data_IF_158348142485
#
_entry.id   IF_158348142485
#
_cell.length_a   1.000
_cell.length_b   1.000
_cell.length_c   1.000
_cell.angle_alpha   90.00
_cell.angle_beta   90.00
_cell.angle_gamma   90.00
#
_symmetry.space_group_name_H-M   'P 1'
#
loop_
_entity.id
_entity.type
_entity.pdbx_description
1 polymer ?
#
# COMPACT_ATOMS: atom_id res chain seq x y z
N UNK A 1 -1.57 -14.24 19.19
CA UNK A 1 -1.72 -12.43 19.82
C UNK A 1 -2.20 -13.18 21.14
N UNK A 2 -0.70 -13.29 22.02
CA UNK A 2 -1.34 -13.63 23.71
C UNK A 2 -2.15 -12.58 24.49
N UNK A 3 -2.52 -12.97 26.07
CA UNK A 3 -3.53 -12.14 26.19
C UNK A 3 -2.64 -10.93 27.14
N UNK A 4 -1.50 -11.06 27.14
CA UNK A 4 -0.26 -10.53 27.88
C UNK A 4 -0.25 -8.98 26.66
N UNK A 5 -0.70 -9.41 25.29
CA UNK A 5 -0.37 -7.96 24.72
C UNK A 5 -1.64 -7.36 24.78
N UNK A 6 -2.83 -7.51 24.98
CA UNK A 6 -3.93 -6.94 25.21
C UNK A 6 -4.18 -5.91 26.55
N UNK A 7 -2.72 -6.65 27.83
CA UNK A 7 -3.18 -5.68 28.30
C UNK A 7 -2.07 -4.40 28.92
N UNK A 8 -1.56 -4.44 27.69
CA UNK A 8 -0.22 -3.51 27.83
C UNK A 8 -0.95 -2.11 26.73
N UNK A 9 -1.68 -2.13 25.92
CA UNK A 9 -2.42 -1.47 24.91
C UNK A 9 -3.26 -0.34 26.22
N UNK A 10 -3.18 1.30 25.42
CA UNK A 10 -3.39 2.11 26.45
C UNK A 10 -5.25 2.15 25.87
N UNK A 11 -5.91 2.37 27.17
CA UNK A 11 -7.50 2.74 27.25
C UNK A 11 -8.04 3.39 27.54
N UNK A 12 -9.14 3.86 26.85
CA UNK A 12 -9.80 5.50 27.72
C UNK A 12 -9.50 6.43 26.84
N UNK A 13 -8.75 7.93 27.32
CA UNK A 13 -8.30 8.69 26.29
C UNK A 13 -6.70 8.09 26.21
N UNK A 14 -6.84 8.58 24.67
CA UNK A 14 -5.72 7.29 23.96
C UNK A 14 -5.29 8.86 22.78
N UNK A 15 -4.00 8.82 22.72
CA UNK A 15 -3.25 10.01 21.83
C UNK A 15 -3.13 8.75 20.59
N UNK A 16 -3.67 9.38 19.83
CA UNK A 16 -2.72 8.43 18.14
C UNK A 16 -1.78 9.33 17.99
N UNK A 17 -0.83 8.79 17.31
CA UNK A 17 0.31 9.30 16.14
C UNK A 17 0.53 8.34 14.57
N UNK A 18 0.19 9.22 13.76
CA UNK A 18 0.50 8.46 12.61
C UNK A 18 1.36 9.25 11.81
N UNK A 19 2.63 8.40 11.12
CA UNK A 19 3.54 8.59 10.77
C UNK A 19 3.54 8.50 9.28
N UNK A 20 4.17 8.78 7.70
CA UNK A 20 4.25 8.54 6.98
C UNK A 20 5.17 9.04 5.38
N UNK A 21 5.95 8.77 5.14
CA UNK A 21 7.03 9.16 4.46
C UNK A 21 6.22 10.15 3.19
N UNK A 22 6.77 11.16 3.14
CA UNK A 22 6.37 11.94 2.15
C UNK A 22 7.24 11.69 0.83
N UNK A 23 6.98 10.88 -0.51
CA UNK A 23 6.87 10.55 -2.19
C UNK A 23 7.30 9.27 -2.11
N UNK A 24 7.08 8.38 -1.08
CA UNK A 24 7.50 6.94 -0.92
C UNK A 24 7.91 6.36 -1.98
N UNK A 25 6.80 6.71 -3.26
CA UNK A 25 6.85 6.02 -4.32
C UNK A 25 7.70 6.35 -4.88
N UNK A 26 8.35 7.75 -5.17
CA UNK A 26 9.67 8.61 -5.94
C UNK A 26 10.55 7.50 -5.41
N UNK A 27 10.98 7.75 -4.09
CA UNK A 27 12.05 6.63 -3.28
C UNK A 27 12.54 5.34 -4.28
N UNK A 28 11.05 4.40 -3.88
CA UNK A 28 11.08 3.16 -4.50
C UNK A 28 11.49 2.96 -5.58
N UNK A 29 10.79 3.92 -6.85
CA UNK A 29 11.55 4.08 -8.28
C UNK A 29 12.95 4.99 -7.98
N UNK A 30 13.67 5.28 -7.78
CA UNK A 30 15.10 5.81 -7.73
C UNK A 30 15.94 5.02 -7.27
N UNK A 31 15.50 4.12 -5.43
CA UNK A 31 16.56 3.38 -4.89
C UNK A 31 16.09 1.83 -5.62
N UNK A 32 14.83 1.45 -5.99
CA UNK A 32 15.18 -0.52 -6.52
C UNK A 32 14.95 -0.97 -5.43
N UNK A 33 16.37 -1.75 -5.23
CA UNK A 33 16.75 -2.50 -4.06
C UNK A 33 16.87 -2.11 -3.16
N UNK A 34 17.82 -1.03 -2.99
CA UNK A 34 18.32 -0.17 -1.73
C UNK A 34 17.12 0.33 -1.40
N UNK A 35 15.75 0.41 -1.78
CA UNK A 35 14.80 0.81 -0.93
C UNK A 35 14.55 0.27 0.29
N UNK A 36 14.77 -1.31 0.24
CA UNK A 36 14.47 -2.27 1.85
C UNK A 36 15.54 -1.67 2.25
N UNK A 37 16.71 -1.25 2.55
CA UNK A 37 17.23 -0.70 3.79
C UNK A 37 17.13 0.31 4.04
N UNK A 38 16.72 1.10 3.19
CA UNK A 38 15.92 2.40 3.66
C UNK A 38 14.69 2.41 4.33
N UNK A 39 13.96 1.66 4.16
CA UNK A 39 12.94 1.11 4.62
C UNK A 39 13.18 0.57 6.10
N UNK A 40 13.75 -0.19 6.27
CA UNK A 40 14.42 -0.95 7.44
C UNK A 40 15.10 0.36 8.58
N UNK A 41 15.84 1.02 7.84
CA UNK A 41 16.65 2.47 8.75
C UNK A 41 15.10 3.34 9.25
N UNK A 42 14.68 3.70 8.36
CA UNK A 42 13.53 3.99 8.52
C UNK A 42 12.76 3.45 10.03
N UNK A 43 11.95 2.63 9.71
CA UNK A 43 11.17 1.40 10.71
C UNK A 43 11.82 1.69 12.45
N UNK A 44 13.17 1.50 11.77
CA UNK A 44 14.21 1.42 13.24
C UNK A 44 13.74 2.91 14.13
N UNK A 45 14.45 3.96 13.77
CA UNK A 45 14.17 5.14 14.01
C UNK A 45 13.02 5.54 14.49
N UNK A 46 11.75 5.14 13.81
CA UNK A 46 10.25 5.08 14.55
C UNK A 46 10.30 4.53 15.45
N UNK A 47 10.78 3.50 15.76
CA UNK A 47 10.56 2.26 16.92
C UNK A 47 11.17 2.84 18.03
N UNK A 48 12.55 3.26 18.43
CA UNK A 48 13.14 3.45 19.06
C UNK A 48 12.84 4.51 19.79
N UNK A 49 12.14 5.84 18.84
CA UNK A 49 11.38 6.99 19.31
C UNK A 49 10.32 6.57 20.11
N UNK A 50 9.30 5.95 19.39
CA UNK A 50 8.15 4.96 20.13
C UNK A 50 8.34 4.85 21.45
N UNK A 51 9.33 3.39 21.23
CA UNK A 51 9.70 2.66 22.83
C UNK A 51 10.13 3.27 23.73
N UNK A 52 10.76 4.34 23.69
CA UNK A 52 11.78 5.42 24.80
C UNK A 52 10.65 6.49 25.50
N UNK A 53 9.75 6.91 24.49
CA UNK A 53 8.16 7.53 25.22
C UNK A 53 6.98 6.31 25.37
N UNK A 54 7.01 4.97 25.83
CA UNK A 54 6.01 4.51 25.64
C UNK A 54 5.01 4.27 25.04
N UNK A 55 5.00 4.73 23.64
CA UNK A 55 4.28 4.20 22.49
C UNK A 55 3.77 2.59 22.39
N UNK A 56 2.81 2.30 21.60
CA UNK A 56 2.43 1.40 21.55
C UNK A 56 2.24 1.03 20.21
N UNK A 57 3.00 0.39 19.42
CA UNK A 57 3.04 0.26 17.72
C UNK A 57 1.37 -0.40 17.41
N UNK A 58 0.05 0.21 17.04
CA UNK A 58 -0.47 -0.69 16.96
C UNK A 58 -0.59 -1.72 15.63
N UNK A 59 0.04 -0.78 14.54
CA UNK A 59 -0.35 -0.96 12.86
C UNK A 59 1.03 -0.38 12.34
N UNK A 60 2.24 -1.47 11.37
CA UNK A 60 2.84 -0.65 10.65
C UNK A 60 2.43 -0.79 8.92
N UNK A 61 2.08 -0.37 8.26
CA UNK A 61 2.00 -0.45 6.45
C UNK A 61 3.18 0.34 5.87
N UNK A 62 3.99 -0.46 5.23
CA UNK A 62 4.86 -0.38 4.36
C UNK A 62 5.92 0.72 5.25
N UNK A 63 5.99 1.79 5.01
CA UNK A 63 6.46 3.37 5.33
C UNK A 63 5.62 4.09 6.35
N UNK A 64 4.24 3.77 7.10
CA UNK A 64 3.36 4.20 8.12
C UNK A 64 3.25 3.65 8.76
N UNK A 65 3.26 4.47 10.29
CA UNK A 65 3.38 3.42 11.41
C UNK A 65 1.98 4.39 12.12
N UNK A 66 1.50 3.38 12.54
CA UNK A 66 0.01 3.66 13.51
C UNK A 66 0.48 3.22 14.93
N UNK A 67 0.70 4.45 15.58
CA UNK A 67 0.97 3.79 17.43
C UNK A 67 -0.15 4.79 18.60
N UNK A 68 -0.32 4.12 19.21
CA UNK A 68 -1.06 4.47 20.76
C UNK A 68 0.17 4.87 21.44
N UNK A 69 -0.56 6.05 22.55
CA UNK A 69 -0.34 6.64 23.53
C UNK A 69 -1.06 6.60 24.75
N UNK A 70 -0.87 6.50 26.04
CA UNK A 70 -1.61 6.77 26.79
C UNK A 70 -1.38 8.45 27.71
N UNK A 71 -0.72 9.09 27.13
CA UNK A 71 -0.24 10.62 27.50
C UNK A 71 -0.17 11.30 26.05
N UNK A 72 -0.54 12.39 26.02
CA UNK A 72 -0.33 13.32 24.82
C UNK A 72 0.95 13.70 24.85
N UNK A 73 1.84 14.10 25.61
CA UNK A 73 3.31 14.47 26.26
C UNK A 73 4.46 13.26 25.66
N UNK A 74 3.69 12.22 25.93
CA UNK A 74 4.81 10.84 25.57
C UNK A 74 5.00 10.90 23.65
N UNK A 75 3.56 11.13 23.22
CA UNK A 75 3.54 11.06 21.93
C UNK A 75 3.74 11.94 21.04
N UNK A 76 3.80 13.47 21.76
CA UNK A 76 4.75 14.63 20.94
C UNK A 76 6.16 14.61 21.21
N UNK A 77 6.73 14.21 22.21
CA UNK A 77 8.32 13.71 22.55
C UNK A 77 8.25 12.50 21.81
N UNK A 78 7.74 11.23 21.32
CA UNK A 78 7.70 10.51 20.55
C UNK A 78 8.52 11.06 19.09
N UNK A 79 7.37 11.45 18.53
CA UNK A 79 7.63 12.62 16.94
C UNK A 79 8.63 13.55 17.18
N UNK A 80 8.77 14.29 18.38
CA UNK A 80 10.24 15.07 17.94
C UNK A 80 11.34 14.49 18.02
N UNK A 81 11.35 13.54 18.57
CA UNK A 81 12.75 12.10 18.78
C UNK A 81 12.85 12.17 17.40
N UNK A 82 11.86 11.23 17.11
CA UNK A 82 11.51 10.74 15.66
C UNK A 82 12.19 11.59 14.17
N UNK A 83 11.61 12.98 14.68
CA UNK A 83 11.73 13.46 13.70
C UNK A 83 13.19 14.21 13.19
N UNK A 84 14.03 14.30 14.57
CA UNK A 84 14.72 14.63 14.65
C UNK A 84 16.24 13.59 14.58
N UNK A 85 15.93 12.23 14.87
CA UNK A 85 16.93 11.23 14.30
C UNK A 85 17.01 11.03 12.98
N UNK A 86 15.67 11.35 12.24
CA UNK A 86 15.18 11.14 10.61
C UNK A 86 16.23 12.53 10.29
N UNK A 87 16.55 13.71 10.72
CA UNK A 87 16.92 15.05 10.12
C UNK A 87 18.79 14.89 10.66
N UNK A 88 18.91 13.83 11.40
CA UNK A 88 20.52 13.23 11.46
C UNK A 88 21.16 12.30 11.12
N UNK A 89 20.11 11.40 10.56
CA UNK A 89 20.82 10.01 9.51
C UNK A 89 21.02 10.71 8.42
N UNK A 90 22.01 10.00 7.99
CA UNK A 90 22.84 9.93 6.45
C UNK A 90 21.91 9.31 5.74
N UNK A 91 20.98 9.04 4.99
CA UNK A 91 20.09 8.58 3.98
C UNK A 91 20.49 8.01 2.73
N UNK A 92 22.03 8.11 2.07
CA UNK A 92 23.04 7.76 0.96
C UNK A 92 22.23 8.51 -0.20
N UNK A 93 22.25 7.61 -1.21
CA UNK A 93 21.50 7.35 -2.22
C UNK A 93 20.40 8.20 -2.50
N UNK A 94 19.27 7.80 -1.31
CA UNK A 94 17.98 8.43 -0.82
C UNK A 94 18.06 10.06 -0.82
N UNK A 95 18.95 10.79 -0.31
CA UNK A 95 18.90 12.05 -0.28
C UNK A 95 18.68 12.54 1.31
N UNK A 96 16.95 12.75 1.35
CA UNK A 96 16.33 13.28 2.54
C UNK A 96 15.24 12.16 2.49
N UNK A 97 15.19 11.75 3.56
CA UNK A 97 13.47 11.40 4.07
C UNK A 97 12.81 11.42 5.08
N UNK A 98 12.15 12.11 4.46
CA UNK A 98 11.04 13.30 5.19
C UNK A 98 9.74 12.56 5.79
N UNK A 99 9.06 12.05 6.89
CA UNK A 99 7.86 11.92 7.36
C UNK A 99 7.38 13.00 7.77
N UNK A 100 6.30 13.27 7.17
CA UNK A 100 5.01 13.32 7.81
C UNK A 100 4.51 13.42 9.34
N UNK A 101 4.21 13.76 10.23
CA UNK A 101 3.16 12.98 11.20
C UNK A 101 2.23 13.88 11.90
N UNK A 102 1.03 12.82 11.84
CA UNK A 102 -0.10 13.79 12.50
C UNK A 102 -0.78 12.66 13.72
N UNK A 103 -0.74 13.76 15.55
CA UNK A 103 -1.02 13.50 16.40
C UNK A 103 -2.77 13.74 16.82
N UNK A 104 -3.53 12.90 17.20
CA UNK A 104 -4.50 13.30 17.50
C UNK A 104 -5.59 12.41 19.18
N UNK A 105 -5.61 13.24 19.92
CA UNK A 105 -6.57 12.83 20.98
C UNK A 105 -7.82 12.20 21.25
N UNK A 106 -8.26 11.07 21.48
CA UNK A 106 -9.32 10.59 21.34
C UNK A 106 -10.05 9.45 22.30
N UNK A 107 -11.65 8.99 22.78
CA UNK A 107 -11.61 7.94 23.22
C UNK A 107 -12.18 6.90 22.07
N UNK A 108 -11.53 6.33 21.93
CA UNK A 108 -11.42 5.24 20.71
C UNK A 108 -12.48 3.88 21.02
N UNK A 109 -12.99 3.30 20.80
CA UNK A 109 -13.59 2.16 20.54
C UNK A 109 -12.43 0.55 20.14
N UNK A 110 -12.23 -0.41 21.43
CA UNK A 110 -11.54 -0.73 20.91
C UNK A 110 -12.31 -2.82 20.59
N UNK A 111 -11.36 -3.29 19.54
CA UNK A 111 -11.35 -4.67 19.11
C UNK A 111 -10.79 -5.64 19.56
N UNK A 112 -10.45 -6.93 19.28
CA UNK A 112 -9.18 -7.50 19.44
C UNK A 112 -8.35 -7.43 18.40
N UNK A 113 -8.22 -6.33 17.29
CA UNK A 113 -7.25 -6.72 16.84
C UNK A 113 -6.55 -4.83 16.47
N UNK A 114 -7.31 -3.94 17.22
CA UNK A 114 -6.85 -2.48 17.76
C UNK A 114 -7.63 -1.37 17.86
N UNK A 115 -8.02 -0.40 17.58
CA UNK A 115 -8.53 0.41 18.04
C UNK A 115 -9.07 1.16 16.63
N UNK A 116 -10.44 1.44 16.88
CA UNK A 116 -11.34 2.11 15.59
C UNK A 116 -12.33 3.37 16.07
N UNK A 117 -13.04 3.93 15.13
CA UNK A 117 -13.92 4.71 15.29
C UNK A 117 -13.12 6.19 14.53
N UNK A 118 -14.02 7.40 14.83
CA UNK A 118 -13.25 8.70 14.38
C UNK A 118 -12.34 9.38 14.35
N UNK A 119 -11.85 8.77 16.30
CA UNK A 119 -10.81 9.35 16.22
C UNK A 119 -9.40 8.84 15.91
N UNK A 120 -9.28 7.46 15.11
CA UNK A 120 -8.40 6.95 14.30
C UNK A 120 -8.33 7.85 13.25
N UNK A 121 -9.33 7.87 12.37
CA UNK A 121 -9.95 8.62 10.82
C UNK A 121 -9.24 9.66 11.29
N UNK A 122 -9.33 10.89 12.52
CA UNK A 122 -9.05 12.13 12.92
C UNK A 122 -7.65 12.15 12.32
N UNK A 123 -6.83 11.41 13.54
CA UNK A 123 -5.39 11.33 13.03
C UNK A 123 -4.74 11.00 12.01
N UNK A 124 -5.24 10.10 11.36
CA UNK A 124 -4.85 10.01 9.57
C UNK A 124 -4.97 10.98 8.82
N UNK A 125 -6.19 11.63 8.89
CA UNK A 125 -6.28 12.86 8.04
C UNK A 125 -5.63 14.28 8.16
N UNK A 126 -5.22 14.06 9.68
CA UNK A 126 -4.24 15.57 10.00
C UNK A 126 -2.74 15.18 9.71
N UNK A 127 -2.14 13.68 10.00
CA UNK A 127 -0.89 13.45 9.07
C UNK A 127 -1.28 13.59 7.88
N UNK A 128 -2.13 13.25 6.91
CA UNK A 128 -2.24 13.54 5.37
C UNK A 128 -1.81 14.54 4.57
N UNK A 129 -2.86 15.91 5.71
CA UNK A 129 -2.80 17.23 5.17
C UNK A 129 -1.11 17.64 5.44
N UNK A 130 -0.18 17.45 6.14
CA UNK A 130 1.16 17.73 6.58
C UNK A 130 2.02 17.70 5.84
N UNK A 131 3.22 18.13 5.56
CA UNK A 131 4.31 17.92 4.90
C UNK A 131 5.35 16.89 5.52
N UNK A 132 6.38 16.13 4.79
CA UNK A 132 7.29 15.63 5.02
C UNK A 132 8.22 16.49 5.98
N UNK A 133 8.79 16.08 7.64
CA UNK A 133 9.63 16.82 8.53
C UNK A 133 8.80 17.56 9.37
N UNK A 134 7.59 17.85 9.06
CA UNK A 134 6.31 18.59 9.81
C UNK A 134 5.57 17.56 10.87
N UNK A 135 5.45 18.07 12.18
CA UNK A 135 4.21 17.52 13.31
C UNK A 135 3.29 18.11 13.04
N UNK A 136 1.94 17.57 13.03
CA UNK A 136 0.90 18.29 13.26
C UNK A 136 -0.37 17.66 14.56
N UNK A 137 -0.88 18.32 14.87
CA UNK A 137 -1.63 18.19 16.30
C UNK A 137 -3.21 18.89 15.88
N UNK A 138 -4.44 17.80 16.28
CA UNK A 138 -5.40 18.51 16.53
C UNK A 138 -5.88 19.03 17.45
N UNK A 139 -6.98 19.97 17.87
CA UNK A 139 -6.73 21.10 19.12
C UNK A 139 -7.07 20.11 20.19
N UNK A 140 -7.63 19.08 20.30
CA UNK A 140 -7.65 18.17 21.51
C UNK A 140 -6.36 17.56 21.86
N UNK A 141 -5.69 17.67 21.36
CA UNK A 141 -4.07 17.05 21.43
C UNK A 141 -3.23 18.66 22.05
N UNK A 142 -3.55 19.05 21.21
CA UNK A 142 -2.39 21.22 21.51
C UNK A 142 -3.38 21.36 23.38
N UNK A 143 -4.43 21.02 23.62
CA UNK A 143 -4.72 21.53 24.99
C UNK A 143 -4.41 20.46 25.92
N UNK A 144 -3.65 19.82 26.05
CA UNK A 144 -3.27 18.34 27.03
C UNK A 144 -1.61 18.60 26.97
N UNK A 145 -0.80 19.28 25.74
CA UNK A 145 0.39 19.73 25.82
C UNK A 145 0.45 21.01 26.20
N UNK A 146 1.44 20.72 27.57
CA UNK A 146 1.71 22.29 28.06
C UNK A 146 3.31 22.73 27.77
N UNK A 147 3.33 23.52 27.34
CA UNK A 147 4.20 24.26 26.83
C UNK A 147 5.57 24.65 27.89
N UNK A 148 4.78 25.10 28.95
CA UNK A 148 5.57 25.29 30.72
C UNK A 148 6.29 23.87 30.84
N UNK A 149 5.84 22.70 30.69
CA UNK A 149 5.71 21.70 31.09
C UNK A 149 6.61 21.24 30.22
N UNK A 150 7.05 21.66 28.64
CA UNK A 150 7.89 20.53 27.87
C UNK A 150 8.85 22.09 26.81
N UNK A 151 9.51 21.95 27.86
CA UNK A 151 11.14 23.50 27.42
C UNK A 151 11.08 23.15 26.35
N UNK A 152 11.63 24.29 25.35
CA UNK A 152 12.00 24.65 23.69
C UNK A 152 10.73 23.55 22.76
N UNK A 153 9.43 23.49 23.18
CA UNK A 153 8.18 23.07 22.61
C UNK A 153 7.47 24.40 22.31
N UNK A 154 6.85 25.10 21.16
CA UNK A 154 6.34 25.90 20.76
C UNK A 154 5.14 25.20 20.05
N UNK A 155 4.01 26.06 19.93
CA UNK A 155 2.53 25.59 19.31
C UNK A 155 2.33 26.85 18.60
N UNK A 156 2.41 26.77 17.03
CA UNK A 156 2.19 27.44 15.87
C UNK A 156 0.42 26.99 15.80
N UNK A 157 -0.79 27.79 15.67
CA UNK A 157 -1.67 27.71 15.27
C UNK A 157 -1.82 28.11 13.86
N UNK A 158 -2.32 27.01 13.43
CA UNK A 158 -2.53 26.57 11.41
C UNK A 158 -3.64 27.13 11.19
N UNK A 159 -5.00 27.86 12.03
CA UNK A 159 -6.41 27.60 11.99
C UNK A 159 -7.15 26.31 11.38
N UNK A 160 -8.01 27.17 10.67
CA UNK A 160 -8.61 25.86 10.78
C UNK A 160 -9.34 25.16 9.29
N UNK A 161 -8.82 23.73 9.52
CA UNK A 161 -9.09 22.93 7.96
C UNK A 161 -9.96 22.15 7.65
N UNK A 162 -10.84 21.84 6.78
CA UNK A 162 -11.65 20.71 6.17
C UNK A 162 -11.00 19.53 6.14
N UNK A 163 -11.16 18.72 6.52
CA UNK A 163 -10.23 17.60 6.30
C UNK A 163 -11.04 16.59 5.56
N UNK A 164 -10.99 15.62 4.99
CA UNK A 164 -11.52 14.79 3.96
C UNK A 164 -12.43 13.58 4.98
N UNK A 165 -13.43 13.49 4.45
CA UNK A 165 -14.61 13.08 5.31
C UNK A 165 -15.03 12.82 6.55
N UNK A 166 -14.37 14.31 7.33
CA UNK A 166 -14.92 15.35 8.36
C UNK A 166 -15.97 16.34 8.27
N UNK A 167 -17.35 16.20 8.66
CA UNK A 167 -18.31 16.70 8.48
C UNK A 167 -18.01 18.38 8.81
N UNK A 168 -17.15 18.81 9.60
CA UNK A 168 -16.74 20.00 10.68
C UNK A 168 -14.95 20.19 10.64
N UNK A 169 -14.68 21.75 10.10
CA UNK A 169 -13.18 21.89 10.16
C UNK A 169 -12.44 21.76 11.54
N UNK A 170 -11.54 21.05 11.45
CA UNK A 170 -10.79 20.97 12.75
C UNK A 170 -9.39 21.89 12.40
N UNK A 171 -9.28 22.50 13.83
CA UNK A 171 -8.21 23.85 13.55
C UNK A 171 -6.92 22.57 14.02
N UNK A 172 -6.07 23.24 13.36
CA UNK A 172 -4.58 22.50 13.52
C UNK A 172 -3.42 23.13 13.73
N UNK A 173 -2.74 22.31 14.87
CA UNK A 173 -1.20 23.29 15.22
C UNK A 173 -0.35 22.53 14.26
N UNK A 174 0.80 23.33 14.74
CA UNK A 174 2.08 22.53 14.05
C UNK A 174 3.27 23.17 15.10
N UNK A 175 4.34 22.06 15.92
CA UNK A 175 4.91 21.46 16.60
C UNK A 175 6.15 22.35 16.06
N UNK A 176 6.78 23.07 16.89
CA UNK A 176 7.94 23.92 16.52
C UNK A 176 8.87 23.78 17.78
N UNK A 177 10.34 22.67 17.29
CA UNK A 177 11.09 22.71 18.54
C UNK A 177 12.29 22.74 17.74
N UNK A 178 13.47 23.07 18.40
CA UNK A 178 14.88 23.41 18.35
C UNK A 178 15.54 21.77 17.39
N UNK A 179 15.86 22.32 16.31
CA UNK A 179 16.80 21.08 15.43
C UNK A 179 15.57 20.25 14.30
N UNK A 180 14.21 21.18 13.91
CA UNK A 180 13.40 20.95 13.61
C UNK A 180 12.91 21.91 12.34
N UNK A 181 12.35 21.68 11.03
CA UNK A 181 11.75 22.64 10.28
C UNK A 181 10.71 22.97 10.72
N UNK A 182 10.72 24.68 10.96
CA UNK A 182 9.61 25.36 11.28
C UNK A 182 8.79 26.06 10.06
N UNK A 183 9.36 26.05 9.27
CA UNK A 183 8.37 26.72 7.54
C UNK A 183 8.10 25.71 6.43
N UNK A 184 6.95 25.33 6.38
CA UNK A 184 6.48 24.28 5.36
C UNK A 184 5.26 25.34 4.19
N UNK A 185 5.02 25.00 3.33
CA UNK A 185 3.81 24.92 2.55
C UNK A 185 2.67 25.08 3.26
N UNK A 186 1.20 26.03 2.98
CA UNK A 186 0.08 25.64 3.36
C UNK A 186 -0.49 24.25 3.16
N UNK A 187 -0.89 23.79 4.16
CA UNK A 187 -1.50 22.48 4.80
C UNK A 187 -1.83 21.83 3.38
N UNK A 188 -1.67 20.72 2.95
CA UNK A 188 -2.58 20.27 1.77
C UNK A 188 -4.06 20.48 1.75
N UNK A 189 -4.49 20.68 0.95
CA UNK A 189 -6.24 20.86 0.41
C UNK A 189 -6.78 19.75 0.56
N UNK A 190 -7.25 19.21 0.51
CA UNK A 190 -8.61 18.41 0.35
C UNK A 190 -8.82 17.94 -0.91
N UNK A 191 -9.07 19.46 -1.98
CA UNK A 191 -8.54 19.15 -3.57
C UNK A 191 -7.20 18.65 -3.83
N UNK A 192 -6.57 19.08 -3.62
CA UNK A 192 -4.63 18.47 -3.53
C UNK A 192 -4.77 16.67 -3.44
N UNK A 193 -5.72 16.76 -2.11
CA UNK A 193 -5.25 15.02 -2.47
C UNK A 193 -6.32 14.33 -2.75
N UNK A 194 -7.05 14.81 -3.36
CA UNK A 194 -7.92 14.54 -4.05
C UNK A 194 -7.45 13.82 -5.21
N UNK A 195 -6.55 15.26 -6.03
CA UNK A 195 -5.90 15.13 -7.23
C UNK A 195 -5.12 14.00 -7.26
N UNK A 196 -3.95 13.91 -5.87
CA UNK A 196 -2.96 12.67 -5.71
C UNK A 196 -3.98 11.51 -5.90
N UNK A 197 -4.82 11.40 -4.71
CA UNK A 197 -5.95 9.88 -4.75
C UNK A 197 -6.30 9.89 -5.93
N UNK A 198 -6.61 10.61 -6.99
CA UNK A 198 -7.17 10.64 -8.62
C UNK A 198 -5.61 10.23 -9.35
N UNK A 199 -4.54 10.10 -9.14
CA UNK A 199 -3.60 10.13 -9.74
C UNK A 199 -3.03 8.51 -9.18
N UNK A 200 -3.34 8.24 -8.17
CA UNK A 200 -3.24 6.84 -7.63
C UNK A 200 -5.12 6.13 -8.08
N UNK A 201 -5.05 6.26 -9.75
CA UNK A 201 -6.33 5.76 -9.75
C UNK A 201 -6.81 4.12 -10.09
N UNK A 202 -6.76 3.86 -8.73
CA UNK A 202 -7.39 2.62 -7.96
C UNK A 202 -8.67 2.43 -8.52
N UNK A 203 -9.26 1.75 -9.51
CA UNK A 203 -10.48 2.00 -9.65
C UNK A 203 -11.59 1.24 -8.58
N UNK A 204 -12.57 1.52 -8.01
CA UNK A 204 -13.63 1.22 -7.20
C UNK A 204 -14.97 0.37 -7.72
N UNK A 205 -15.68 -0.41 -7.29
CA UNK A 205 -16.65 -0.90 -7.49
C UNK A 205 -16.78 -2.13 -8.14
N UNK A 206 -16.81 -1.85 -9.30
CA UNK A 206 -16.80 -3.61 -10.18
C UNK A 206 -15.60 -3.59 -11.24
N UNK A 207 -14.11 -4.26 -10.83
CA UNK A 207 -12.93 -4.06 -11.23
C UNK A 207 -12.40 -5.36 -12.34
N UNK A 208 -11.79 -5.12 -12.98
CA UNK A 208 -11.04 -6.63 -13.66
C UNK A 208 -9.45 -6.56 -12.80
N UNK A 209 -9.21 -7.54 -12.31
CA UNK A 209 -7.90 -8.42 -11.88
C UNK A 209 -7.09 -8.86 -12.58
N UNK A 210 -6.25 -8.33 -13.04
CA UNK A 210 -5.28 -9.74 -13.41
C UNK A 210 -4.25 -10.12 -12.56
N UNK A 211 -3.63 -11.31 -12.49
CA UNK A 211 -3.26 -12.06 -11.63
C UNK A 211 -2.29 -13.17 -13.05
N UNK A 212 -0.71 -12.80 -12.20
CA UNK A 212 -0.12 -13.93 -13.20
C UNK A 212 0.62 -14.65 -11.87
N UNK A 213 1.29 -15.81 -12.05
CA UNK A 213 1.89 -16.54 -11.05
C UNK A 213 3.22 -17.29 -11.58
N UNK A 214 4.29 -17.76 -11.77
CA UNK A 214 5.29 -18.61 -11.98
C UNK A 214 5.12 -19.95 -11.30
N UNK A 215 4.94 -20.91 -12.35
CA UNK A 215 4.91 -22.15 -12.18
C UNK A 215 5.96 -22.83 -11.58
N UNK A 216 5.98 -23.77 -10.67
CA UNK A 216 7.22 -24.03 -10.37
C UNK A 216 8.61 -23.26 -9.45
N UNK A 217 8.11 -22.13 -9.34
CA UNK A 217 9.45 -21.32 -8.54
C UNK A 217 10.37 -21.54 -8.04
N UNK A 218 9.61 -22.71 -6.79
CA UNK A 218 10.81 -23.46 -5.73
C UNK A 218 11.95 -24.15 -6.46
N UNK A 219 11.53 -24.50 -7.72
CA UNK A 219 12.36 -25.62 -8.08
C UNK A 219 13.30 -24.76 -9.24
N UNK A 220 12.80 -23.74 -10.07
CA UNK A 220 13.63 -22.71 -10.54
C UNK A 220 14.61 -22.01 -9.31
N UNK A 221 14.75 -21.60 -8.31
CA UNK A 221 14.99 -21.15 -7.32
C UNK A 221 16.60 -22.02 -7.14
N UNK A 222 15.68 -23.36 -7.17
CA UNK A 222 17.11 -24.41 -6.19
C UNK A 222 17.90 -24.73 -7.76
N UNK A 223 17.43 -24.72 -8.88
CA UNK A 223 18.28 -24.82 -9.99
C UNK A 223 19.34 -23.51 -10.65
N UNK A 224 18.72 -22.49 -10.65
CA UNK A 224 19.33 -21.10 -10.57
C UNK A 224 20.33 -20.81 -9.37
N UNK A 225 19.98 -20.85 -8.34
CA UNK A 225 20.44 -19.98 -7.09
C UNK A 225 19.49 -18.69 -6.96
N UNK A 226 20.14 -18.10 -5.86
CA UNK A 226 19.18 -16.94 -4.82
C UNK A 226 19.02 -15.86 -6.24
N UNK A 227 20.62 -15.70 -6.70
CA UNK A 227 21.01 -14.32 -7.55
C UNK A 227 19.86 -14.35 -8.71
N UNK A 228 20.38 -15.55 -9.35
CA UNK A 228 20.06 -15.44 -10.86
C UNK A 228 18.33 -15.55 -10.99
N UNK A 229 18.17 -16.13 -9.95
CA UNK A 229 16.35 -16.43 -9.88
C UNK A 229 15.87 -14.83 -9.38
N UNK A 230 16.78 -14.36 -8.48
CA UNK A 230 16.37 -12.70 -8.43
C UNK A 230 16.51 -11.76 -9.73
N UNK A 231 17.34 -12.16 -10.09
CA UNK A 231 17.75 -11.52 -11.65
C UNK A 231 16.38 -11.97 -12.80
N UNK A 232 16.22 -13.28 -12.45
CA UNK A 232 14.78 -13.63 -13.09
C UNK A 232 13.64 -13.14 -13.08
N UNK A 233 13.17 -13.17 -11.53
CA UNK A 233 12.00 -12.48 -10.81
C UNK A 233 12.08 -11.10 -11.13
N UNK A 234 13.16 -9.80 -11.11
CA UNK A 234 12.95 -8.67 -11.94
C UNK A 234 12.74 -8.49 -13.40
N UNK A 235 13.10 -9.20 -14.12
CA UNK A 235 13.01 -9.26 -15.26
C UNK A 235 11.78 -9.67 -15.70
N UNK A 236 10.96 -10.23 -15.24
CA UNK A 236 9.26 -11.15 -15.19
C UNK A 236 8.76 -9.70 -14.58
N UNK A 237 8.71 -9.23 -13.68
CA UNK A 237 8.35 -7.85 -12.87
C UNK A 237 8.21 -6.67 -13.77
N UNK A 238 9.62 -6.15 -14.07
CA UNK A 238 9.44 -5.43 -15.65
C UNK A 238 8.68 -5.67 -16.29
N UNK A 239 8.16 -6.86 -17.35
CA UNK A 239 7.91 -6.98 -18.10
C UNK A 239 6.12 -7.01 -18.18
N UNK A 240 5.91 -7.30 -17.10
CA UNK A 240 4.39 -7.47 -16.26
C UNK A 240 3.89 -6.06 -16.04
N UNK A 241 4.49 -5.71 -15.08
CA UNK A 241 4.55 -4.26 -14.91
C UNK A 241 4.00 -3.01 -16.05
N UNK A 242 5.07 -3.13 -17.09
CA UNK A 242 5.08 -2.68 -18.26
C UNK A 242 4.06 -2.54 -18.96
N UNK A 243 3.52 -3.85 -19.12
CA UNK A 243 2.36 -4.29 -19.83
C UNK A 243 0.64 -4.00 -19.07
N UNK A 244 1.17 -4.13 -18.13
CA UNK A 244 -0.06 -3.40 -17.09
C UNK A 244 -0.54 -1.83 -17.28
N UNK A 245 0.82 -1.00 -17.21
CA UNK A 245 0.77 0.21 -17.26
C UNK A 245 1.08 1.11 -18.57
N UNK A 246 1.41 0.35 -19.80
CA UNK A 246 0.74 0.42 -20.97
C UNK A 246 -0.88 0.67 -21.42
N UNK A 247 -1.57 -0.42 -20.46
CA UNK A 247 -2.73 -0.79 -20.58
C UNK A 247 -3.88 -0.20 -19.39
N UNK A 248 -3.29 0.91 -18.74
CA UNK A 248 -4.09 1.85 -17.93
C UNK A 248 -4.16 0.86 -16.69
N UNK A 249 -3.12 -0.04 -16.20
CA UNK A 249 -3.59 -0.87 -15.36
C UNK A 249 -2.64 -0.03 -13.83
N UNK A 250 -3.11 -0.63 -13.03
CA UNK A 250 -2.11 -0.29 -11.49
C UNK A 250 -2.15 -1.94 -10.64
N UNK A 251 -0.74 -2.23 -10.67
CA UNK A 251 -0.13 -2.81 -9.88
C UNK A 251 -0.46 -2.72 -8.39
N UNK A 252 -0.87 -3.75 -7.44
CA UNK A 252 -1.24 -3.09 -6.30
C UNK A 252 -0.90 -4.35 -4.99
N UNK A 253 -0.19 -5.33 -5.42
CA UNK A 253 0.30 -6.42 -4.49
C UNK A 253 1.50 -7.16 -5.50
N UNK A 254 2.23 -7.96 -4.89
CA UNK A 254 3.49 -8.43 -4.94
C UNK A 254 3.91 -9.22 -4.00
N UNK A 255 3.71 -10.86 -3.85
CA UNK A 255 3.73 -11.59 -3.01
C UNK A 255 4.27 -13.10 -3.93
N UNK A 256 5.64 -12.77 -3.16
CA UNK A 256 6.62 -13.72 -3.75
C UNK A 256 6.62 -13.74 -4.96
N UNK A 257 6.26 -14.62 -6.18
CA UNK A 257 6.48 -14.62 -7.63
C UNK A 257 5.08 -14.46 -8.31
N UNK A 258 3.93 -14.17 -7.58
CA UNK A 258 2.75 -13.47 -7.71
C UNK A 258 2.61 -11.92 -7.91
N UNK A 259 1.76 -11.53 -8.79
CA UNK A 259 1.91 -10.09 -9.15
C UNK A 259 0.57 -9.62 -9.37
N UNK A 260 -0.16 -9.00 -8.95
CA UNK A 260 -1.55 -8.52 -8.79
C UNK A 260 -1.90 -7.03 -9.24
N UNK A 261 -2.65 -6.57 -10.55
CA UNK A 261 -2.80 -5.61 -10.91
C UNK A 261 -4.23 -5.61 -11.03
N UNK A 262 -4.95 -4.23 -11.11
CA UNK A 262 -6.47 -3.96 -11.23
C UNK A 262 -6.23 -3.07 -12.28
N UNK A 263 -7.63 -3.40 -12.81
CA UNK A 263 -7.91 -2.13 -14.12
C UNK A 263 -9.94 -1.97 -13.77
N UNK A 264 -9.92 -0.82 -14.54
CA UNK A 264 -10.90 -0.31 -14.73
C UNK A 264 -12.04 -0.78 -15.30
N UNK A 265 -11.23 -1.69 -16.57
CA UNK A 265 -11.93 -2.17 -17.71
C UNK A 265 -11.68 -3.44 -18.00
N UNK A 266 -12.28 -4.57 -18.47
CA UNK A 266 -12.14 -5.84 -18.79
C UNK A 266 -11.36 -5.92 -19.82
N UNK A 267 -11.39 -5.03 -20.99
CA UNK A 267 -10.69 -5.09 -21.87
C UNK A 267 -9.40 -4.65 -22.05
N UNK A 268 -9.03 -3.48 -21.15
CA UNK A 268 -7.96 -3.00 -21.17
C UNK A 268 -6.82 -4.36 -19.97
N UNK A 269 -7.31 -5.18 -19.31
CA UNK A 269 -7.11 -6.56 -18.32
C UNK A 269 -6.50 -7.41 -19.69
N UNK A 270 -7.18 -7.52 -20.18
CA UNK A 270 -7.13 -8.68 -21.08
C UNK A 270 -5.34 -8.38 -22.24
N UNK A 271 -5.95 -7.03 -22.42
CA UNK A 271 -4.84 -6.59 -23.29
C UNK A 271 -3.37 -6.84 -22.88
N UNK A 272 -3.49 -5.94 -21.54
CA UNK A 272 -2.17 -6.13 -20.93
C UNK A 272 -1.56 -7.74 -20.92
N UNK A 273 -2.26 -8.59 -20.32
CA UNK A 273 -2.35 -9.86 -20.00
C UNK A 273 -1.40 -11.06 -21.34
N UNK A 274 -2.38 -10.34 -22.60
CA UNK A 274 -2.10 -10.48 -23.58
C UNK A 274 -0.26 -10.05 -23.86
N UNK A 275 -0.60 -8.72 -23.78
CA UNK A 275 1.07 -7.96 -23.88
C UNK A 275 2.12 -8.62 -23.09
N UNK A 276 1.60 -8.70 -21.77
CA UNK A 276 3.27 -9.36 -21.05
C UNK A 276 3.36 -10.98 -21.52
N UNK A 277 2.32 -11.90 -21.70
CA UNK A 277 2.61 -13.45 -21.97
C UNK A 277 3.45 -13.35 -23.42
N UNK A 278 3.36 -12.40 -24.53
CA UNK A 278 3.97 -12.05 -25.67
C UNK A 278 5.35 -11.45 -25.34
N UNK A 279 5.76 -10.53 -24.80
CA UNK A 279 6.92 -10.33 -24.46
C UNK A 279 7.88 -11.57 -23.33
N UNK A 280 7.19 -12.03 -22.38
CA UNK A 280 7.80 -13.02 -21.66
C UNK A 280 8.20 -14.32 -22.41
N UNK A 281 7.10 -14.73 -23.96
CA UNK A 281 7.54 -15.97 -24.51
C UNK A 281 8.53 -15.73 -25.56
N UNK A 282 8.91 -14.45 -26.06
CA UNK A 282 9.81 -13.96 -26.74
C UNK A 282 10.94 -13.20 -25.74
N UNK A 283 11.05 -13.46 -24.56
CA UNK A 283 12.17 -13.42 -23.31
C UNK A 283 13.34 -13.93 -23.90
N UNK A 284 14.61 -14.22 -23.70
CA UNK A 284 15.86 -14.54 -23.57
C UNK A 284 16.14 -14.42 -22.17
N UNK A 285 15.34 -16.02 -21.76
CA UNK A 285 15.95 -16.16 -20.28
C UNK A 285 17.69 -16.94 -19.75
N UNK A 286 17.83 -16.29 -18.61
CA UNK A 286 18.83 -17.08 -18.63
C UNK A 286 18.93 -18.99 -18.13
N UNK A 287 20.15 -19.35 -18.58
CA UNK A 287 19.71 -20.87 -18.62
C UNK A 287 19.20 -21.52 -19.73
N UNK A 288 18.38 -20.50 -20.71
CA UNK A 288 17.52 -21.51 -21.20
C UNK A 288 15.93 -21.62 -20.46
N UNK A 289 16.14 -21.70 -19.40
CA UNK A 289 14.94 -21.74 -18.61
C UNK A 289 13.67 -20.88 -18.67
N UNK A 290 13.22 -20.69 -19.48
CA UNK A 290 11.55 -19.87 -20.15
C UNK A 290 10.77 -20.60 -18.69
N UNK A 291 10.00 -19.60 -17.96
CA UNK A 291 9.58 -19.32 -16.65
C UNK A 291 7.96 -19.76 -17.13
N UNK A 292 7.54 -20.82 -16.52
CA UNK A 292 6.23 -20.71 -17.15
C UNK A 292 5.18 -19.77 -16.33
N UNK A 293 5.12 -18.89 -16.86
CA UNK A 293 3.83 -17.96 -16.28
C UNK A 293 2.40 -18.40 -16.68
N UNK A 294 1.49 -19.09 -15.56
CA UNK A 294 0.17 -18.63 -15.45
C UNK A 294 -0.39 -17.21 -15.39
N UNK A 295 -1.45 -17.16 -15.60
CA UNK A 295 -2.22 -15.66 -15.88
C UNK A 295 -3.69 -16.20 -15.64
N UNK A 296 -4.33 -14.93 -15.02
CA UNK A 296 -5.97 -15.17 -14.68
C UNK A 296 -6.50 -14.10 -14.34
N UNK A 297 -7.48 -13.78 -14.97
CA UNK A 297 -8.44 -12.67 -15.78
C UNK A 297 -9.44 -12.61 -14.86
N UNK A 298 -10.42 -11.89 -14.03
CA UNK A 298 -11.60 -12.15 -13.55
C UNK A 298 -12.08 -10.62 -12.90
N UNK A 299 -13.20 -10.38 -13.43
CA UNK A 299 -13.90 -8.96 -13.20
C UNK A 299 -15.28 -9.39 -12.04
N UNK A 300 -15.08 -8.76 -10.81
CA UNK A 300 -16.29 -8.75 -9.90
C UNK A 300 -16.10 -7.45 -9.46
N UNK A 301 -16.75 -7.55 -7.80
CA UNK A 301 -16.86 -6.47 -7.36
C UNK A 301 -16.01 -6.77 -6.04
N UNK A 302 -15.11 -5.22 -5.92
CA UNK A 302 -13.87 -5.18 -4.86
C UNK A 302 -14.03 -3.71 -3.91
N UNK A 303 -13.89 -4.31 -2.82
CA UNK A 303 -13.44 -2.98 -1.90
C UNK A 303 -11.96 -2.83 -2.07
N UNK A 304 -11.81 -1.16 -2.08
CA UNK A 304 -10.30 -0.90 -1.18
C UNK A 304 -10.50 -0.94 0.00
N UNK A 305 -9.48 -1.61 0.53
CA UNK A 305 -8.54 -2.11 1.65
C UNK A 305 -7.13 -1.51 2.08
N UNK A 306 -7.10 -0.75 2.81
CA UNK A 306 -5.75 0.21 2.80
C UNK A 306 -4.91 0.31 1.31
N UNK A 307 -3.81 -0.04 1.31
CA UNK A 307 -3.42 -0.01 -0.27
C UNK A 307 -3.65 -1.22 -1.37
N UNK A 308 -4.69 -2.10 -0.83
CA UNK A 308 -5.20 -3.11 -1.60
C UNK A 308 -6.61 -3.28 -1.72
N UNK A 309 -6.93 -4.54 -2.29
CA UNK A 309 -8.23 -4.71 -2.49
C UNK A 309 -8.67 -6.02 -1.82
N UNK A 310 -9.88 -5.86 -1.11
CA UNK A 310 -10.63 -7.57 -0.07
C UNK A 310 -11.94 -7.49 -0.90
N UNK A 311 -12.13 -8.58 -0.68
CA UNK A 311 -13.66 -9.41 -1.41
C UNK A 311 -13.10 -10.16 -2.35
N UNK A 312 -14.48 -11.19 -2.49
CA UNK A 312 -14.21 -12.30 -3.14
C UNK A 312 -14.02 -12.11 -4.90
N UNK A 313 -13.86 -11.24 -5.48
CA UNK A 313 -13.44 -10.45 -6.64
C UNK A 313 -12.18 -10.97 -6.88
N UNK A 314 -11.16 -10.84 -5.90
CA UNK A 314 -9.86 -10.90 -5.80
C UNK A 314 -9.60 -12.35 -5.39
N UNK A 315 -10.49 -13.11 -4.53
CA UNK A 315 -10.30 -14.31 -3.86
C UNK A 315 -10.46 -15.27 -5.47
N UNK A 316 -11.69 -14.62 -6.16
CA UNK A 316 -11.53 -15.50 -7.57
C UNK A 316 -10.64 -15.44 -8.67
N UNK A 317 -10.00 -14.62 -8.48
CA UNK A 317 -9.22 -13.52 -9.62
C UNK A 317 -7.95 -14.88 -9.50
N UNK A 318 -7.51 -14.92 -8.29
CA UNK A 318 -6.29 -16.21 -7.43
C UNK A 318 -6.67 -17.47 -7.99
N UNK A 319 -7.57 -17.68 -7.90
CA UNK A 319 -8.61 -19.01 -8.21
C UNK A 319 -8.18 -19.40 -10.14
N UNK A 320 -8.46 -18.37 -10.69
CA UNK A 320 -8.66 -18.38 -11.80
C UNK A 320 -7.00 -18.58 -12.58
N UNK A 321 -6.03 -17.77 -12.32
CA UNK A 321 -4.58 -18.10 -11.94
C UNK A 321 -4.47 -18.81 -11.91
N UNK A 322 -4.77 -19.36 -10.21
CA UNK A 322 -4.42 -20.92 -10.13
C UNK A 322 -4.63 -22.29 -11.20
N UNK A 323 -5.82 -22.37 -11.32
CA UNK A 323 -6.54 -22.93 -12.67
C UNK A 323 -5.50 -22.93 -13.74
N UNK A 324 -4.61 -22.45 -14.21
CA UNK A 324 -4.09 -22.52 -15.46
C UNK A 324 -3.18 -23.06 -15.48
N UNK A 325 -2.30 -24.02 -16.47
CA UNK A 325 -1.10 -23.58 -16.48
C UNK A 325 -0.11 -22.86 -16.87
N UNK A 326 1.42 -23.15 -16.74
CA UNK A 326 2.22 -22.34 -17.33
C UNK A 326 1.96 -21.93 -19.05
N UNK A 327 2.24 -20.81 -18.98
CA UNK A 327 2.04 -20.38 -20.50
C UNK A 327 0.75 -19.95 -20.87
N UNK A 328 -0.04 -19.97 -19.96
CA UNK A 328 -1.85 -20.43 -20.00
C UNK A 328 -2.21 -19.15 -19.40
N UNK A 329 -3.02 -18.34 -20.19
CA UNK A 329 -4.18 -16.89 -19.98
C UNK A 329 -5.51 -17.44 -19.69
N UNK A 330 -5.99 -17.55 -18.24
CA UNK A 330 -7.50 -17.93 -18.32
C UNK A 330 -8.24 -16.67 -18.02
N UNK A 331 -9.32 -16.71 -18.37
CA UNK A 331 -11.05 -15.91 -18.12
C UNK A 331 -11.76 -16.20 -17.32
N UNK A 332 -12.17 -15.51 -16.20
CA UNK A 332 -13.47 -16.18 -15.96
C UNK A 332 -14.94 -15.82 -16.81
N UNK A 333 -16.06 -16.80 -16.33
CA UNK A 333 -17.07 -16.15 -16.91
C UNK A 333 -17.14 -14.66 -17.30
N UNK A 334 -17.52 -14.17 -16.19
CA UNK A 334 -17.84 -12.76 -16.02
C UNK A 334 -16.84 -11.70 -16.65
N UNK A 335 -15.72 -12.34 -16.79
CA UNK A 335 -14.70 -11.17 -17.80
C UNK A 335 -15.11 -11.41 -19.62
N UNK A 336 -15.09 -12.76 -19.68
CA UNK A 336 -14.94 -13.19 -20.65
C UNK A 336 -16.88 -13.05 -21.19
N UNK A 337 -17.78 -12.88 -20.97
CA UNK A 337 -19.29 -11.80 -20.93
C UNK A 337 -18.86 -10.47 -20.95
N UNK A 338 -18.10 -9.72 -20.39
CA UNK A 338 -17.93 -8.40 -20.72
C UNK A 338 -16.80 -7.89 -21.73
N UNK A 339 -16.38 -9.13 -22.29
CA UNK A 339 -15.45 -8.84 -23.53
C UNK A 339 -15.70 -9.55 -24.93
N UNK A 340 -16.93 -10.11 -24.43
CA UNK A 340 -17.14 -10.96 -25.96
C UNK A 340 -18.22 -10.05 -26.50
N UNK A 341 -17.89 -9.70 -27.93
CA UNK A 341 -18.52 -8.79 -28.84
C UNK A 341 -18.02 -7.78 -28.97
N UNK A 342 -16.59 -7.57 -28.19
CA UNK A 342 -15.42 -6.30 -28.02
C UNK A 342 -14.24 -6.94 -29.55
N UNK A 343 -14.35 -6.26 -30.62
CA UNK A 343 -12.88 -6.58 -31.16
C UNK A 343 -11.41 -6.07 -30.80
N UNK A 344 -10.96 -7.62 -30.30
CA UNK A 344 -9.84 -7.69 -29.68
C UNK A 344 -8.63 -8.45 -30.61
N UNK A 345 -8.77 -7.27 -31.44
CA UNK A 345 -7.42 -7.57 -32.70
C UNK A 345 -6.81 -9.39 -32.78
N UNK A 346 -7.49 -9.86 -32.61
CA UNK A 346 -6.76 -11.18 -33.03
C UNK A 346 -7.04 -12.31 -32.19
N UNK A 347 -7.59 -11.90 -30.83
CA UNK A 347 -7.51 -12.87 -29.62
C UNK A 347 -9.05 -13.95 -30.09
N UNK A 348 -8.64 -14.80 -29.56
CA UNK A 348 -9.77 -15.62 -29.80
C UNK A 348 -9.88 -16.70 -28.27
N UNK A 349 -11.12 -16.38 -28.15
CA UNK A 349 -11.41 -16.79 -26.24
C UNK A 349 -12.52 -18.36 -26.39
N UNK A 350 -11.65 -19.21 -26.20
CA UNK A 350 -12.16 -20.86 -26.22
C UNK A 350 -12.58 -21.13 -24.74
N UNK A 351 -13.62 -21.59 -24.75
CA UNK A 351 -14.55 -22.18 -23.38
C UNK A 351 -13.53 -23.50 -23.07
N UNK A 352 -13.65 -23.68 -21.80
CA UNK A 352 -12.50 -25.08 -21.53
C UNK A 352 -13.82 -25.80 -20.66
N UNK A 353 -13.62 -27.22 -19.80
CA UNK A 353 -14.39 -28.01 -19.65
C UNK A 353 -14.68 -27.38 -18.34
N UNK A 354 -15.76 -27.51 -17.95
CA UNK A 354 -16.59 -27.41 -16.63
C UNK A 354 -15.62 -27.68 -15.13
N UNK A 355 -15.50 -26.61 -14.68
CA UNK A 355 -14.60 -27.36 -13.09
C UNK A 355 -14.39 -26.85 -11.95
N UNK A 356 -14.54 -27.25 -10.64
CA UNK A 356 -14.68 -26.35 -9.65
C UNK A 356 -13.30 -25.42 -9.47
N UNK A 357 -13.05 -24.51 -8.82
CA UNK A 357 -12.49 -23.53 -8.42
C UNK A 357 -12.73 -23.59 -6.77
N UNK A 358 -11.45 -23.80 -6.05
CA UNK A 358 -11.33 -24.08 -4.85
C UNK A 358 -11.55 -23.14 -3.56
N UNK A 359 -12.41 -23.43 -2.97
CA UNK A 359 -13.12 -22.94 -2.17
C UNK A 359 -14.56 -21.42 -2.85
N UNK A 360 -15.01 -22.36 -3.96
CA UNK A 360 -16.35 -21.59 -3.97
C UNK A 360 -17.14 -23.14 -4.91
N UNK A 361 -18.40 -22.81 -4.00
CA UNK A 361 -19.74 -24.35 -3.97
C UNK A 361 -19.80 -24.21 -5.82
N UNK A 362 -19.82 -23.73 -6.51
CA UNK A 362 -20.10 -23.24 -8.13
C UNK A 362 -19.67 -24.01 -9.22
N UNK A 363 -19.83 -25.06 -10.12
CA UNK A 363 -18.72 -25.21 -10.90
C UNK A 363 -18.58 -23.57 -12.23
N UNK A 364 -17.49 -24.30 -13.14
CA UNK A 364 -17.76 -22.89 -13.78
C UNK A 364 -17.10 -23.35 -15.00
N UNK A 365 -17.34 -22.50 -15.97
CA UNK A 365 -16.50 -22.54 -17.43
C UNK A 365 -15.48 -21.58 -17.67
N UNK A 366 -14.11 -21.89 -17.49
CA UNK A 366 -13.17 -20.95 -17.78
C UNK A 366 -12.89 -20.86 -19.34
N UNK A 367 -12.50 -19.64 -19.80
CA UNK A 367 -11.71 -19.44 -21.03
C UNK A 367 -10.65 -19.38 -21.30
N UNK A 368 -10.05 -19.94 -21.93
CA UNK A 368 -8.29 -19.78 -22.30
C UNK A 368 -8.56 -18.65 -23.66
N UNK A 369 -7.65 -17.51 -23.49
CA UNK A 369 -7.42 -16.67 -24.55
C UNK A 369 -6.19 -17.00 -25.08
N UNK A 370 -6.19 -16.86 -26.61
CA UNK A 370 -5.24 -17.08 -27.40
C UNK A 370 -5.08 -16.26 -28.68
N UNK A 371 -4.10 -16.00 -29.53
CA UNK A 371 -4.02 -15.03 -30.33
C UNK A 371 -3.88 -16.28 -31.46
N UNK A 372 -4.23 -15.89 -32.54
CA UNK A 372 -4.46 -16.42 -33.69
C UNK A 372 -3.40 -16.24 -34.73
#
# INVERSE_FOLDING_TARGET
MSDADMSQRPQGTVTFLFTDVEGSTRLVRALGRDYGDVLARHSELIRNAVASHHGHEVDTQGEGFFVAFGRAKDSVAAAVDAQRAHAAEEWGDAGEVRVRMGIHTAEPEMSPTGYFGMGVHRAARICAVGHGGQILLSRSTAGLVDEDESPGLELRDLGEHLLKGLDRPERIYQILAEGLGATFAPLRSVTELAREAEASRFPTGTVTFLVTDLVGSVSMLRALGAARYGEMLERYDEIVQDAVTAHDGQAFEMVGDSFIAVFGRARDALLAAIAARDVLDATEWPDATTPGVRIGVHTGEAERWRSGYVGLGLVRALRVCNAANGGQLLLSPATEGIVNGIDLGGIELRALPVRMLEDFDRPVVLHEATRR
#
